data_IF_048816547597
#
_entry.id   IF_048816547597
#
_cell.length_a   1.000
_cell.length_b   1.000
_cell.length_c   1.000
_cell.angle_alpha   90.00
_cell.angle_beta   90.00
_cell.angle_gamma   90.00
#
_symmetry.space_group_name_H-M   'P 1'
#
loop_
_entity.id
_entity.type
_entity.pdbx_description
1 polymer ?
#
# COMPACT_ATOMS: atom_id res chain seq x y z
N UNK A 1 -4.20 0.64 -6.21
CA UNK A 1 -5.00 -0.75 -5.52
C UNK A 1 -6.80 -1.14 -5.98
N UNK A 2 -6.72 -2.22 -5.27
CA UNK A 2 -7.94 -2.58 -5.84
C UNK A 2 -9.31 -3.28 -5.14
N UNK A 3 -10.24 -2.99 -4.86
CA UNK A 3 -11.36 -3.05 -3.62
C UNK A 3 -12.62 -4.16 -4.39
N UNK A 4 -12.92 -4.11 -5.28
CA UNK A 4 -13.61 -4.62 -6.02
C UNK A 4 -15.14 -4.47 -5.51
N UNK A 5 -15.62 -3.71 -5.19
CA UNK A 5 -16.91 -3.70 -3.89
C UNK A 5 -17.44 -2.93 -4.69
N UNK A 6 -19.21 -3.95 -5.26
CA UNK A 6 -20.08 -3.25 -5.50
C UNK A 6 -21.11 -2.12 -5.10
N UNK A 7 -21.24 -1.76 -3.93
CA UNK A 7 -22.15 -1.24 -2.86
C UNK A 7 -21.33 -0.16 -2.42
N UNK A 8 -22.19 0.25 -1.74
CA UNK A 8 -21.28 1.33 -0.43
C UNK A 8 -20.79 1.27 0.48
N UNK A 9 -21.09 -0.13 0.94
CA UNK A 9 -20.41 -0.98 2.38
C UNK A 9 -19.35 -2.08 1.76
N UNK A 10 -18.40 -2.49 2.64
CA UNK A 10 -17.29 -3.55 2.37
C UNK A 10 -17.99 -5.03 2.84
N UNK A 11 -19.37 -4.55 3.46
CA UNK A 11 -19.54 -5.71 3.66
C UNK A 11 -20.38 -6.53 2.57
N UNK A 12 -20.73 -6.06 1.43
CA UNK A 12 -20.52 -7.01 0.32
C UNK A 12 -19.59 -6.88 -0.47
N UNK A 13 -19.04 -8.58 -0.74
CA UNK A 13 -17.64 -8.73 -1.25
C UNK A 13 -18.09 -9.15 -2.27
N UNK A 14 -17.06 -8.85 -3.73
CA UNK A 14 -17.56 -9.09 -4.85
C UNK A 14 -17.42 -10.49 -4.69
N UNK A 15 -18.06 -11.24 -5.97
CA UNK A 15 -18.37 -12.47 -6.27
C UNK A 15 -17.26 -12.74 -7.21
N UNK A 16 -16.33 -14.05 -7.38
CA UNK A 16 -14.98 -14.28 -8.62
C UNK A 16 -15.56 -13.57 -9.77
N UNK A 17 -17.17 -13.76 -10.07
CA UNK A 17 -16.96 -13.86 -11.70
C UNK A 17 -16.82 -12.38 -11.86
N UNK A 18 -17.62 -11.69 -10.87
CA UNK A 18 -17.49 -9.78 -10.84
C UNK A 18 -16.32 -9.53 -11.28
N UNK A 19 -15.04 -10.01 -9.81
CA UNK A 19 -13.49 -9.66 -9.57
C UNK A 19 -13.36 -9.91 -11.40
N UNK A 20 -13.21 -11.15 -11.97
CA UNK A 20 -12.67 -11.50 -13.17
C UNK A 20 -12.88 -10.44 -14.19
N UNK A 21 -14.65 -10.09 -14.45
CA UNK A 21 -15.12 -9.32 -14.98
C UNK A 21 -13.79 -7.68 -14.63
N UNK A 22 -13.79 -7.33 -13.98
CA UNK A 22 -12.79 -6.51 -13.62
C UNK A 22 -11.60 -6.26 -13.50
N UNK A 23 -10.75 -7.54 -13.38
CA UNK A 23 -9.41 -7.85 -13.91
C UNK A 23 -9.22 -7.96 -15.51
N UNK A 24 -10.28 -8.42 -16.08
CA UNK A 24 -10.09 -8.20 -17.90
C UNK A 24 -10.26 -7.25 -18.08
N UNK A 25 -11.18 -6.31 -17.26
CA UNK A 25 -11.03 -4.64 -17.88
C UNK A 25 -9.59 -3.95 -17.50
N UNK A 26 -8.89 -4.04 -16.49
CA UNK A 26 -7.74 -3.37 -16.31
C UNK A 26 -6.94 -4.40 -16.81
N UNK A 27 -6.59 -5.67 -16.93
CA UNK A 27 -5.26 -6.38 -18.02
C UNK A 27 -6.08 -5.74 -20.00
N UNK A 28 -7.25 -5.38 -20.30
CA UNK A 28 -7.10 -4.61 -21.37
C UNK A 28 -6.79 -3.26 -21.21
N UNK A 29 -7.09 -2.58 -20.38
CA UNK A 29 -6.47 -0.85 -20.57
C UNK A 29 -4.62 -1.17 -19.94
N UNK A 30 -3.88 -2.17 -19.72
CA UNK A 30 -2.48 -2.75 -19.51
C UNK A 30 -1.95 -2.57 -18.23
N UNK A 31 -2.93 -2.72 -17.08
CA UNK A 31 -2.67 -2.62 -15.83
C UNK A 31 -2.07 -4.32 -15.20
N UNK A 32 -1.25 -4.48 -14.74
CA UNK A 32 -0.50 -5.71 -14.74
C UNK A 32 -0.61 -6.22 -13.52
N UNK A 33 -0.40 -5.31 -12.45
CA UNK A 33 -0.13 -5.20 -10.77
C UNK A 33 -1.30 -4.26 -10.52
N UNK A 34 -1.49 -4.89 -9.29
CA UNK A 34 -2.63 -4.20 -8.23
C UNK A 34 -2.42 -4.59 -7.07
N UNK A 35 -2.68 -4.02 -6.04
CA UNK A 35 -2.58 -4.05 -4.53
C UNK A 35 -3.71 -4.74 -4.04
N UNK A 36 -3.80 -5.48 -2.62
CA UNK A 36 -4.99 -5.48 -1.91
C UNK A 36 -4.76 -5.19 -0.77
N UNK A 37 -5.68 -4.82 0.06
CA UNK A 37 -5.60 -4.04 1.74
C UNK A 37 -5.45 -4.88 3.05
N UNK A 38 -6.08 -6.28 3.03
CA UNK A 38 -6.21 -7.51 4.02
C UNK A 38 -6.67 -8.51 3.94
N UNK A 39 -6.51 -9.09 4.85
CA UNK A 39 -6.83 -11.02 4.47
C UNK A 39 -7.96 -11.23 5.62
N UNK A 40 -8.20 -10.96 6.08
CA UNK A 40 -9.53 -11.04 7.26
C UNK A 40 -11.05 -10.90 6.35
N UNK A 41 -10.79 -10.36 4.95
CA UNK A 41 -11.93 -10.74 3.94
C UNK A 41 -11.77 -11.99 3.21
N UNK A 42 -12.32 -12.70 2.33
CA UNK A 42 -12.19 -13.47 1.17
C UNK A 42 -11.81 -12.93 -0.08
N UNK A 43 -11.72 -11.58 -0.07
CA UNK A 43 -11.84 -10.89 -1.53
C UNK A 43 -10.33 -11.17 -2.01
N UNK A 44 -9.13 -11.20 -0.95
CA UNK A 44 -7.68 -11.15 -1.48
C UNK A 44 -7.45 -12.36 -2.43
N UNK A 45 -8.15 -13.65 -1.51
CA UNK A 45 -8.16 -15.31 -1.83
C UNK A 45 -8.93 -15.15 -3.12
N UNK A 46 -10.02 -14.44 -3.37
CA UNK A 46 -11.05 -15.09 -4.14
C UNK A 46 -10.65 -14.22 -5.67
N UNK A 47 -9.71 -13.07 -5.41
CA UNK A 47 -8.97 -12.42 -6.77
C UNK A 47 -7.88 -13.56 -6.91
N UNK A 48 -7.39 -13.74 -6.31
CA UNK A 48 -6.16 -14.85 -6.78
C UNK A 48 -6.17 -16.25 -7.48
N UNK A 49 -7.71 -16.50 -6.41
CA UNK A 49 -8.88 -17.64 -7.66
C UNK A 49 -8.90 -17.44 -8.91
N UNK A 50 -9.47 -15.82 -9.14
CA UNK A 50 -10.08 -15.51 -10.45
C UNK A 50 -9.06 -15.37 -11.25
N UNK A 51 -8.18 -14.56 -10.76
CA UNK A 51 -6.76 -14.77 -11.60
C UNK A 51 -6.21 -16.15 -12.12
N UNK A 52 -6.20 -16.99 -11.29
CA UNK A 52 -5.64 -18.91 -12.04
C UNK A 52 -6.41 -19.41 -12.34
N UNK A 53 -8.38 -18.68 -12.83
CA UNK A 53 -9.04 -19.31 -13.52
C UNK A 53 -8.63 -18.69 -14.63
N UNK A 54 -8.67 -17.15 -14.72
CA UNK A 54 -8.27 -16.55 -16.32
C UNK A 54 -7.08 -17.18 -16.81
N UNK A 55 -5.84 -16.98 -15.73
CA UNK A 55 -4.80 -17.88 -16.51
C UNK A 55 -4.53 -19.47 -17.10
N UNK A 56 -5.80 -20.25 -16.65
CA UNK A 56 -5.86 -21.30 -17.16
C UNK A 56 -6.55 -21.84 -18.27
N UNK A 57 -7.56 -20.75 -18.87
CA UNK A 57 -8.54 -20.28 -19.92
C UNK A 57 -7.78 -20.04 -21.20
N UNK A 58 -6.77 -18.66 -20.50
CA UNK A 58 -6.05 -17.92 -21.35
C UNK A 58 -4.48 -17.61 -20.36
N UNK A 59 -3.57 -18.23 -21.55
CA UNK A 59 -1.96 -18.38 -20.63
C UNK A 59 -1.27 -17.26 -21.59
N UNK A 60 -2.03 -16.48 -22.19
CA UNK A 60 -1.39 -14.95 -21.85
C UNK A 60 -1.75 -14.49 -21.38
N UNK A 61 -2.70 -14.13 -20.43
CA UNK A 61 -3.13 -13.20 -19.22
C UNK A 61 -1.82 -13.54 -18.32
N UNK A 62 -1.81 -11.92 -18.87
CA UNK A 62 -0.59 -11.63 -17.22
C UNK A 62 -1.13 -10.46 -15.95
N UNK A 63 -1.27 -11.27 -14.91
CA UNK A 63 -1.33 -10.23 -13.78
C UNK A 63 -1.40 -10.72 -12.52
N UNK A 64 -0.61 -9.88 -11.82
CA UNK A 64 0.55 -9.68 -11.07
C UNK A 64 -0.23 -9.16 -9.32
N UNK A 65 -0.27 -9.57 -8.52
CA UNK A 65 -0.96 -9.02 -6.94
C UNK A 65 0.64 -8.77 -5.83
N UNK A 66 0.55 -7.33 -5.81
CA UNK A 66 0.83 -6.95 -4.44
C UNK A 66 -0.10 -7.32 -3.75
N UNK A 67 0.16 -8.11 -2.36
CA UNK A 67 -0.65 -8.85 -1.52
C UNK A 67 -0.53 -7.69 0.00
N UNK A 68 -1.34 -7.08 0.27
CA UNK A 68 -1.32 -6.65 1.37
C UNK A 68 -1.72 -7.16 2.77
N UNK A 69 -0.96 -6.69 3.86
CA UNK A 69 -1.84 -7.62 4.96
C UNK A 69 -2.13 -5.93 5.63
N UNK A 70 -2.94 -6.52 6.45
CA UNK A 70 -3.27 -5.06 8.02
C UNK A 70 -2.40 -5.57 8.93
N UNK A 71 -1.69 -4.43 9.01
CA UNK A 71 -1.04 -4.28 10.80
C UNK A 71 -1.22 -2.81 11.51
N UNK A 72 -1.80 -3.17 12.62
CA UNK A 72 -2.60 -2.14 13.95
C UNK A 72 -2.00 -2.25 15.26
N UNK A 73 -1.98 -1.39 15.87
CA UNK A 73 -2.34 -1.45 17.21
C UNK A 73 -3.05 -2.43 17.96
N UNK A 74 -3.02 -2.14 19.43
CA UNK A 74 -3.96 -2.98 20.14
C UNK A 74 -4.77 -2.20 20.49
N UNK A 75 -6.19 -2.61 20.90
CA UNK A 75 -7.22 -2.15 20.62
C UNK A 75 -7.87 -0.96 19.52
N UNK A 76 -7.29 -1.51 18.64
CA UNK A 76 -7.19 -0.39 16.83
C UNK A 76 -8.93 -0.58 16.94
N UNK A 77 -9.23 0.42 16.67
CA UNK A 77 -10.96 1.45 16.44
C UNK A 77 -11.30 1.58 17.57
N UNK A 78 -11.06 1.51 18.77
CA UNK A 78 -11.83 1.76 19.88
C UNK A 78 -11.76 3.18 20.38
N UNK A 79 -12.48 3.53 21.58
CA UNK A 79 -12.18 4.80 22.04
C UNK A 79 -10.76 5.34 22.84
N UNK A 80 -10.07 4.14 22.94
CA UNK A 80 -8.74 4.17 23.25
C UNK A 80 -7.79 3.12 22.32
N UNK A 81 -7.14 3.39 21.35
CA UNK A 81 -6.35 2.61 20.97
C UNK A 81 -4.93 2.59 21.59
N UNK A 82 -4.05 1.44 22.17
CA UNK A 82 -2.66 1.43 22.43
C UNK A 82 -1.48 1.41 21.56
N UNK A 83 -0.96 2.47 20.72
CA UNK A 83 -0.15 2.68 19.81
C UNK A 83 1.20 1.88 20.05
N UNK A 84 1.64 1.82 21.67
CA UNK A 84 2.90 1.22 22.13
C UNK A 84 2.59 -0.36 22.08
N UNK A 85 1.42 -1.01 21.98
CA UNK A 85 1.44 -2.67 21.65
C UNK A 85 0.20 -2.76 20.29
N UNK A 86 1.02 -4.16 19.64
CA UNK A 86 0.36 -4.07 18.38
C UNK A 86 -0.98 -5.06 19.09
N UNK A 87 -1.80 -5.18 18.07
CA UNK A 87 -2.93 -6.66 17.78
C UNK A 87 -2.04 -7.65 17.54
N UNK A 88 -1.20 -8.05 18.19
CA UNK A 88 -0.43 -9.56 18.06
C UNK A 88 -1.19 -10.49 17.48
N UNK A 89 -2.48 -10.48 17.66
CA UNK A 89 -3.60 -12.10 17.01
C UNK A 89 -3.91 -11.40 15.45
N UNK A 90 -4.13 -10.36 15.51
CA UNK A 90 -4.71 -9.97 14.47
C UNK A 90 -3.77 -9.68 13.31
N UNK A 91 -2.42 -9.12 14.11
CA UNK A 91 -0.86 -8.98 13.10
C UNK A 91 -1.10 -10.45 12.35
N UNK A 92 -0.54 -11.47 13.24
CA UNK A 92 -0.30 -12.74 13.31
C UNK A 92 -1.06 -13.36 12.52
N UNK A 93 -2.04 -13.09 12.77
CA UNK A 93 -2.96 -13.89 11.15
C UNK A 93 -3.02 -13.29 10.09
N UNK A 94 -2.87 -12.12 9.57
CA UNK A 94 -3.03 -11.46 8.47
C UNK A 94 -1.63 -11.90 7.62
N UNK A 95 -0.21 -12.20 8.87
CA UNK A 95 1.11 -12.14 8.28
C UNK A 95 1.14 -13.96 8.07
N UNK A 96 0.39 -14.94 8.43
CA UNK A 96 0.10 -16.17 8.20
C UNK A 96 -0.17 -16.41 7.10
N UNK A 97 -1.50 -15.40 6.99
CA UNK A 97 -2.29 -16.08 5.81
C UNK A 97 -1.83 -15.38 4.30
N UNK A 98 -1.03 -14.16 4.45
CA UNK A 98 0.16 -13.87 3.71
C UNK A 98 0.84 -14.68 2.86
N UNK A 99 1.32 -15.53 3.71
CA UNK A 99 2.70 -16.55 3.42
C UNK A 99 1.77 -17.91 3.14
N UNK A 100 0.38 -18.23 3.51
CA UNK A 100 0.17 -19.86 2.90
C UNK A 100 -0.39 -19.02 1.30
N UNK A 101 -1.14 -17.86 1.13
CA UNK A 101 -1.28 -17.19 0.27
C UNK A 101 -0.42 -17.17 -0.77
N UNK A 102 0.83 -16.62 -0.30
CA UNK A 102 2.17 -16.19 -1.48
C UNK A 102 2.69 -17.79 -1.60
N UNK A 103 2.58 -18.64 -1.15
CA UNK A 103 2.63 -20.48 -1.48
C UNK A 103 1.96 -21.30 -2.06
N UNK A 104 0.70 -21.32 -1.84
CA UNK A 104 -0.44 -21.36 -3.26
C UNK A 104 -0.87 -20.77 -4.02
N UNK A 105 0.29 -19.53 -4.52
CA UNK A 105 0.26 -18.58 -5.58
C UNK A 105 1.24 -17.88 -5.90
N UNK A 106 2.45 -18.79 -6.05
CA UNK A 106 4.12 -18.19 -5.69
C UNK A 106 4.07 -17.49 -7.37
N UNK A 107 2.97 -17.75 -8.54
CA UNK A 107 3.09 -16.78 -9.96
C UNK A 107 2.60 -16.22 -9.98
N UNK A 108 1.65 -15.54 -8.52
CA UNK A 108 0.35 -14.83 -8.78
C UNK A 108 0.83 -13.42 -8.00
N UNK A 109 1.51 -13.81 -6.55
CA UNK A 109 1.78 -13.02 -5.35
C UNK A 109 3.45 -13.17 -5.54
N UNK A 110 3.45 -11.49 -6.34
CA UNK A 110 4.93 -11.03 -5.96
C UNK A 110 5.58 -10.41 -5.30
N UNK A 111 4.56 -9.43 -4.47
CA UNK A 111 4.75 -8.98 -3.58
C UNK A 111 3.89 -9.06 -2.18
N UNK A 112 4.78 -8.90 -1.06
CA UNK A 112 3.92 -8.84 0.51
C UNK A 112 4.15 -7.47 1.18
N UNK A 113 3.06 -6.73 1.18
CA UNK A 113 3.47 -5.39 1.39
C UNK A 113 2.67 -5.75 3.45
N UNK A 114 3.50 -5.28 4.37
CA UNK A 114 3.55 -5.36 5.32
C UNK A 114 2.69 -4.15 6.20
N UNK A 115 1.41 -3.90 6.45
CA UNK A 115 0.47 -2.82 7.01
C UNK A 115 0.64 -2.30 4.91
N UNK A 116 -0.82 -0.86 5.65
CA UNK A 116 -1.55 -0.54 4.78
C UNK A 116 -1.65 1.53 5.60
N UNK A 117 -0.41 2.07 5.21
CA UNK A 117 -0.77 3.34 6.29
C UNK A 117 -0.51 3.17 7.66
N UNK A 118 0.01 2.19 7.88
CA UNK A 118 0.19 2.01 9.61
C UNK A 118 1.50 2.45 10.39
N UNK A 119 2.33 3.21 9.74
CA UNK A 119 2.97 3.76 10.87
C UNK A 119 2.83 5.02 10.23
N UNK A 120 1.76 5.97 9.85
CA UNK A 120 1.59 7.78 9.44
C UNK A 120 0.34 7.79 11.10
N UNK A 121 0.84 9.02 11.77
CA UNK A 121 0.41 9.52 13.07
C UNK A 121 -1.19 9.86 13.02
N UNK A 122 -1.82 10.20 11.70
CA UNK A 122 -3.03 10.78 11.94
C UNK A 122 -3.56 9.64 11.53
N UNK A 123 -3.36 8.23 11.07
CA UNK A 123 -3.98 7.07 11.36
C UNK A 123 -4.31 6.66 12.94
N UNK A 124 -4.45 7.60 13.41
CA UNK A 124 -4.49 7.41 15.27
C UNK A 124 -5.83 6.42 15.53
N UNK A 125 -6.58 6.01 14.77
CA UNK A 125 -7.55 4.82 15.20
C UNK A 125 -6.77 3.52 15.29
N UNK A 126 -5.26 3.28 14.50
CA UNK A 126 -5.04 2.02 14.28
C UNK A 126 -3.10 2.06 14.32
N UNK A 127 -2.45 3.17 13.94
CA UNK A 127 -1.14 3.73 13.46
C UNK A 127 -0.37 2.66 14.56
N UNK A 128 0.83 2.11 14.38
CA UNK A 128 2.22 1.51 14.98
C UNK A 128 3.30 2.41 14.82
N UNK A 129 4.03 2.18 15.88
CA UNK A 129 5.67 2.80 15.67
C UNK A 129 5.94 1.65 14.68
N UNK A 130 7.52 2.11 13.63
CA UNK A 130 7.35 0.92 13.00
C UNK A 130 8.41 0.16 13.51
N UNK A 131 8.30 0.07 14.76
CA UNK A 131 9.02 -1.51 15.52
C UNK A 131 8.47 -2.87 15.23
N UNK A 132 6.83 -2.55 14.58
CA UNK A 132 6.05 -3.99 14.41
C UNK A 132 6.31 -3.96 13.65
N UNK A 133 6.11 -3.13 12.17
CA UNK A 133 6.56 -3.18 10.98
C UNK A 133 7.48 -3.74 10.57
N UNK A 134 8.86 -3.37 10.87
CA UNK A 134 9.47 -4.19 11.13
C UNK A 134 9.69 -5.84 11.78
N UNK A 135 9.31 -5.78 12.66
CA UNK A 135 9.34 -7.16 13.07
C UNK A 135 8.25 -7.95 12.43
N UNK A 136 7.54 -8.14 11.52
CA UNK A 136 6.86 -8.60 10.44
C UNK A 136 7.43 -8.81 9.44
N UNK A 137 8.01 -7.35 8.29
CA UNK A 137 9.09 -7.75 7.76
C UNK A 137 10.45 -8.65 7.64
N UNK A 138 10.97 -8.59 8.83
CA UNK A 138 12.20 -9.70 9.24
C UNK A 138 11.78 -10.91 9.25
N UNK A 139 10.58 -11.09 9.87
CA UNK A 139 9.88 -12.94 10.18
C UNK A 139 9.50 -13.20 8.66
N UNK A 140 9.17 -12.30 7.46
CA UNK A 140 9.02 -12.64 5.85
C UNK A 140 10.44 -12.76 5.32
N UNK A 141 11.49 -12.26 5.95
CA UNK A 141 12.66 -12.13 4.86
C UNK A 141 12.97 -13.77 6.16
N UNK A 142 12.86 -13.64 7.08
CA UNK A 142 13.30 -14.88 7.35
C UNK A 142 13.10 -16.27 6.77
N UNK A 143 11.92 -16.36 7.11
CA UNK A 143 10.99 -17.20 5.76
C UNK A 143 11.63 -17.20 4.04
N UNK A 144 12.11 -16.51 3.46
CA UNK A 144 12.65 -16.37 2.49
C UNK A 144 14.06 -16.98 2.42
N UNK A 145 14.86 -16.71 3.36
CA UNK A 145 16.50 -16.77 3.62
C UNK A 145 16.15 -18.53 4.15
N UNK A 146 15.53 -19.26 4.64
CA UNK A 146 15.00 -20.35 4.77
C UNK A 146 14.45 -21.43 3.80
N UNK A 147 13.75 -20.43 2.97
CA UNK A 147 13.29 -20.94 1.59
C UNK A 147 11.91 -21.30 1.82
N UNK A 148 11.40 -21.30 2.71
CA UNK A 148 10.13 -21.18 2.91
C UNK A 148 9.02 -20.69 2.25
N UNK A 149 9.76 -19.37 1.82
CA UNK A 149 9.01 -18.20 0.70
C UNK A 149 10.19 -18.05 -0.66
N UNK A 150 9.24 -18.14 -1.52
CA UNK A 150 10.88 -18.08 -2.88
C UNK A 150 11.57 -16.06 -2.90
N UNK A 151 12.55 -16.65 -2.80
CA UNK A 151 13.41 -15.33 -3.09
C UNK A 151 12.68 -14.47 -3.79
N UNK A 152 12.41 -14.50 -5.04
CA UNK A 152 11.97 -13.69 -6.16
C UNK A 152 10.36 -12.71 -5.54
N UNK A 153 10.08 -13.40 -4.43
CA UNK A 153 9.10 -12.35 -3.78
C UNK A 153 10.03 -11.27 -3.39
N UNK A 154 9.21 -10.21 -3.56
CA UNK A 154 9.33 -9.01 -2.38
C UNK A 154 8.84 -8.65 -1.49
N UNK A 155 9.52 -8.17 -0.69
CA UNK A 155 8.74 -7.72 1.17
C UNK A 155 9.15 -6.11 0.86
N UNK A 156 7.77 -5.56 1.19
CA UNK A 156 7.67 -4.40 1.60
C UNK A 156 6.62 -3.79 2.68
N UNK A 157 6.53 -2.25 3.13
CA UNK A 157 5.50 -2.16 3.63
C UNK A 157 5.30 -0.70 2.84
N UNK A 158 3.38 -0.75 3.10
CA UNK A 158 3.05 1.12 1.88
C UNK A 158 2.50 1.45 3.14
N UNK A 159 2.92 2.64 2.64
CA UNK A 159 3.02 4.10 3.57
C UNK A 159 3.14 5.01 3.05
N UNK A 160 2.99 5.97 3.84
CA UNK A 160 2.96 7.39 3.64
C UNK A 160 4.06 7.62 3.39
N UNK A 161 3.94 8.82 2.29
CA UNK A 161 5.64 9.67 2.23
C UNK A 161 6.58 10.12 3.79
N UNK A 162 5.59 10.67 4.84
CA UNK A 162 6.05 11.16 5.71
C UNK A 162 6.69 9.75 7.08
N UNK A 163 5.92 8.67 7.22
CA UNK A 163 5.97 7.95 7.34
C UNK A 163 7.28 6.90 7.32
N UNK A 164 7.80 7.34 5.39
CA UNK A 164 8.85 6.77 5.02
C UNK A 164 10.27 8.10 5.46
N UNK A 165 10.19 8.62 6.23
CA UNK A 165 11.34 9.97 6.66
C UNK A 165 11.09 10.83 5.66
N UNK A 166 10.36 10.95 4.79
CA UNK A 166 9.84 12.24 3.96
C UNK A 166 9.50 13.29 4.93
N UNK A 167 8.92 13.39 5.97
CA UNK A 167 7.74 13.82 6.91
C UNK A 167 8.95 14.59 7.77
N UNK A 168 8.18 15.11 8.95
CA UNK A 168 9.05 15.79 9.99
C UNK A 168 9.71 14.73 10.70
N UNK A 169 10.97 14.99 11.45
CA UNK A 169 11.93 14.40 12.24
C UNK A 169 11.35 13.53 12.87
N UNK A 170 9.95 13.60 13.76
CA UNK A 170 9.29 12.77 14.56
C UNK A 170 9.07 11.36 14.02
N UNK A 171 8.86 11.53 13.04
CA UNK A 171 9.47 9.97 12.17
C UNK A 171 11.03 9.21 12.57
N UNK A 172 11.58 10.19 12.05
CA UNK A 172 13.30 9.51 12.18
C UNK A 172 13.31 8.54 13.32
N UNK A 173 13.33 7.63 13.14
CA UNK A 173 14.18 6.89 14.35
C UNK A 173 14.96 5.15 13.96
N UNK A 174 15.80 4.38 14.93
CA UNK A 174 16.34 3.24 14.36
C UNK A 174 15.72 2.53 13.76
N UNK A 175 14.59 2.09 14.45
CA UNK A 175 13.44 1.19 13.88
C UNK A 175 13.05 1.75 12.31
N UNK A 176 12.70 2.73 11.94
CA UNK A 176 12.45 3.02 10.90
C UNK A 176 13.63 3.46 9.67
N UNK A 177 14.99 3.19 10.11
CA UNK A 177 15.92 2.76 9.88
C UNK A 177 16.19 1.45 9.29
N UNK A 178 16.33 0.61 9.99
CA UNK A 178 16.46 -0.46 9.87
C UNK A 178 15.17 -1.40 9.32
N UNK A 179 14.27 -0.46 8.97
CA UNK A 179 12.59 -1.19 8.47
C UNK A 179 13.09 -0.91 7.05
N UNK A 180 13.94 0.22 6.70
CA UNK A 180 14.37 0.75 5.39
C UNK A 180 15.63 0.03 4.67
N UNK A 181 16.03 -0.36 5.63
CA UNK A 181 17.01 -1.52 5.22
C UNK A 181 16.46 -2.69 4.87
N UNK A 182 15.71 -3.01 5.75
CA UNK A 182 15.23 -4.45 5.50
C UNK A 182 13.85 -5.07 4.54
N UNK A 183 13.65 -3.90 3.63
CA UNK A 183 11.99 -3.80 2.84
C UNK A 183 13.58 -4.53 1.52
N UNK A 184 12.27 -4.70 0.55
CA UNK A 184 12.98 -5.06 -1.14
C UNK A 184 12.81 -3.80 -1.65
N UNK A 185 12.08 -2.56 -1.28
CA UNK A 185 12.00 -1.56 -1.92
C UNK A 185 10.69 -0.62 -0.81
N UNK A 186 11.00 0.20 -1.16
CA UNK A 186 9.97 1.51 -0.18
C UNK A 186 8.90 1.60 -1.11
N UNK A 187 7.59 1.51 -0.62
CA UNK A 187 6.47 1.81 -1.21
C UNK A 187 6.10 2.79 -0.60
N UNK A 188 6.03 3.97 -1.32
CA UNK A 188 5.07 4.99 -0.71
C UNK A 188 4.03 5.72 -1.01
N UNK A 189 3.35 6.21 -0.73
CA UNK A 189 1.89 6.52 -0.95
C UNK A 189 2.43 8.36 -1.11
N UNK A 190 1.75 8.50 -2.39
CA UNK A 190 1.52 10.05 -2.21
C UNK A 190 0.29 10.77 -2.84
N UNK A 191 -0.86 11.54 -2.54
CA UNK A 191 -2.06 11.85 -2.72
C UNK A 191 -2.20 13.57 -3.51
N UNK A 192 -1.28 14.24 -4.31
CA UNK A 192 -1.72 15.27 -5.08
C UNK A 192 -3.26 15.94 -4.96
N UNK A 193 -4.03 15.01 -5.45
CA UNK A 193 -4.92 15.66 -5.99
C UNK A 193 -6.28 15.86 -4.31
N UNK A 194 -6.27 14.46 -3.55
CA UNK A 194 -6.54 14.20 -1.55
C UNK A 194 -6.03 15.46 -0.73
N UNK A 195 -4.61 15.38 -1.02
CA UNK A 195 -4.43 16.70 -0.37
C UNK A 195 -4.25 18.09 -0.42
N UNK A 196 -4.71 18.62 -1.84
CA UNK A 196 -5.24 19.82 -1.81
C UNK A 196 -6.81 19.71 -1.04
N UNK A 197 -7.39 18.96 -0.62
CA UNK A 197 -8.48 19.31 0.40
C UNK A 197 -8.23 19.83 1.52
N UNK A 198 -6.55 19.88 1.67
CA UNK A 198 -6.55 20.07 3.12
C UNK A 198 -5.40 21.51 2.62
N UNK A 199 -5.16 21.82 1.58
CA UNK A 199 -3.64 22.52 1.22
C UNK A 199 -4.72 23.18 -0.27
N UNK A 200 -5.63 24.03 -0.41
CA UNK A 200 -6.57 24.39 -1.20
C UNK A 200 -5.17 25.25 -2.55
N UNK A 201 -4.27 25.84 -1.90
CA UNK A 201 -3.28 26.64 -3.19
C UNK A 201 -3.02 25.52 -3.89
N UNK A 202 -2.54 24.22 -3.61
CA UNK A 202 -2.02 23.37 -4.81
C UNK A 202 -2.95 23.59 -6.24
N UNK A 203 -3.90 23.82 -5.78
CA UNK A 203 -5.12 23.37 -6.86
C UNK A 203 -5.90 24.31 -6.80
N UNK A 204 -5.83 25.68 -6.12
CA UNK A 204 -6.95 26.59 -6.31
C UNK A 204 -7.06 27.28 -7.60
N UNK A 205 -8.03 27.10 -9.15
CA UNK A 205 -8.52 27.22 -9.42
C UNK A 205 -9.42 28.98 -9.56
N UNK A 206 -9.64 29.30 -8.79
CA UNK A 206 -9.96 30.54 -8.36
C UNK A 206 -9.22 32.04 -8.28
N UNK A 207 -7.83 31.28 -8.25
CA UNK A 207 -7.32 32.61 -7.91
C UNK A 207 -6.20 32.59 -9.33
N UNK A 208 -6.98 32.72 -10.82
CA UNK A 208 -7.05 32.96 -11.50
C UNK A 208 -6.54 34.35 -12.05
N UNK A 209 -5.41 35.17 -12.22
CA UNK A 209 -5.43 36.30 -12.92
C UNK A 209 -6.21 37.04 -14.14
N UNK A 210 -7.56 37.72 -13.75
CA UNK A 210 -8.45 38.09 -14.75
C UNK A 210 -8.20 38.11 -16.63
N UNK A 211 -6.69 37.73 -16.42
CA UNK A 211 -5.99 38.08 -17.64
C UNK A 211 -5.49 36.60 -18.49
N UNK A 212 -5.56 35.36 -17.33
CA UNK A 212 -4.76 34.10 -17.79
C UNK A 212 -5.84 33.24 -18.61
N UNK A 213 -5.61 32.39 -19.74
CA UNK A 213 -6.11 31.67 -20.35
C UNK A 213 -6.63 30.57 -19.05
N UNK A 214 -7.67 29.99 -18.95
CA UNK A 214 -8.40 28.87 -18.63
C UNK A 214 -7.26 27.05 -18.66
N UNK A 215 -7.07 27.15 -20.25
CA UNK A 215 -6.21 26.06 -20.45
C UNK A 215 -4.33 26.10 -19.43
N UNK A 216 -4.46 27.29 -19.42
CA UNK A 216 -2.71 27.54 -19.34
C UNK A 216 -2.63 27.58 -17.25
N UNK A 217 -4.05 27.83 -16.99
CA UNK A 217 -4.22 27.73 -15.29
C UNK A 217 -4.12 26.18 -14.96
N UNK A 218 -5.09 25.65 -15.82
CA UNK A 218 -5.04 24.11 -15.52
C UNK A 218 -3.87 23.30 -15.41
N UNK A 219 -3.03 23.82 -16.35
CA UNK A 219 -1.70 23.03 -16.52
C UNK A 219 -0.82 23.80 -15.49
N UNK A 220 -0.78 24.99 -15.16
CA UNK A 220 -0.03 25.44 -13.98
C UNK A 220 -0.45 24.52 -12.90
N UNK A 221 -1.68 23.58 -12.81
CA UNK A 221 -2.09 23.35 -11.54
C UNK A 221 -1.93 21.79 -11.36
N UNK A 222 -1.83 21.49 -12.76
CA UNK A 222 -1.39 19.69 -13.01
C UNK A 222 0.19 19.68 -12.16
N UNK A 223 0.96 20.74 -13.00
CA UNK A 223 2.15 21.12 -12.73
C UNK A 223 2.59 21.28 -11.46
N UNK A 224 1.75 22.23 -10.72
CA UNK A 224 2.04 21.88 -9.09
C UNK A 224 1.92 20.84 -8.43
N UNK A 225 1.02 19.91 -8.82
CA UNK A 225 0.74 18.38 -8.29
C UNK A 225 1.44 17.16 -8.12
N UNK A 226 2.10 17.86 -10.05
CA UNK A 226 3.27 17.24 -9.88
C UNK A 226 4.86 16.88 -9.79
N UNK A 227 4.64 18.69 -8.63
CA UNK A 227 5.58 18.92 -8.31
C UNK A 227 5.72 18.72 -6.93
N UNK A 228 4.53 18.76 -6.45
CA UNK A 228 4.21 18.19 -5.41
C UNK A 228 4.71 16.53 -4.55
N UNK A 229 3.98 15.99 -5.54
CA UNK A 229 4.49 13.65 -5.79
C UNK A 229 5.84 14.21 -5.75
N UNK A 230 6.38 14.87 -6.48
CA UNK A 230 8.19 14.91 -6.56
C UNK A 230 9.06 15.11 -5.77
N UNK A 231 8.20 16.65 -5.15
CA UNK A 231 9.10 16.70 -4.02
C UNK A 231 8.99 15.72 -3.05
N UNK A 232 7.75 15.19 -2.64
CA UNK A 232 7.51 13.92 -1.64
C UNK A 232 8.55 12.91 -1.82
N UNK A 233 8.77 12.17 -2.83
CA UNK A 233 9.37 11.46 -3.22
C UNK A 233 11.29 11.60 -3.22
N UNK A 234 11.55 12.94 -3.66
CA UNK A 234 12.57 13.60 -3.31
C UNK A 234 13.06 13.72 -1.73
N UNK A 235 12.34 13.89 -0.84
CA UNK A 235 12.76 14.15 0.43
C UNK A 235 12.58 12.43 1.08
N UNK A 236 11.93 11.42 0.77
CA UNK A 236 12.10 10.20 0.78
C UNK A 236 13.40 9.84 0.77
N UNK A 237 13.77 9.75 -0.35
CA UNK A 237 14.57 9.59 -1.14
C UNK A 237 16.22 9.95 -0.92
N UNK A 238 16.02 11.47 -0.09
CA UNK A 238 17.27 12.16 0.53
C UNK A 238 17.54 11.20 1.95
N UNK A 239 16.15 11.23 2.51
CA UNK A 239 16.13 10.45 4.14
C UNK A 239 16.73 9.02 3.72
N UNK A 240 16.58 8.20 2.89
CA UNK A 240 17.23 6.47 2.52
C UNK A 240 18.65 6.78 2.26
N UNK A 241 19.23 7.88 1.39
CA UNK A 241 20.44 8.46 1.15
C UNK A 241 21.40 8.92 2.30
N UNK A 242 20.46 8.97 3.36
CA UNK A 242 21.26 9.39 4.57
C UNK A 242 21.61 8.66 5.62
N UNK A 243 20.85 7.49 5.28
CA UNK A 243 20.75 6.30 6.31
C UNK A 243 21.50 5.28 5.79
N UNK A 244 21.94 5.40 4.67
CA UNK A 244 22.82 4.21 3.93
C UNK A 244 24.52 4.72 4.42
#
# INVERSE_FOLDING_TARGET
>A
SYGGYRGKSREQQPTINEIKEDLLIMHAQGFRVFRTYDLHHPFAENTLKAIREIKHADSDFEMYVMLGTWIQCKDAFTENPIHEEEDLEGNKFEITEAVRLAQEYPDIVKIIAVGNEAMVHWAWSYHVPPKFVLKWVKHLQGLKASGDLSNDLWITSSDNFASWGGGSDDYHNDDLDELIRSVDFVSMHTYAFHDTHYNPSFWNLDVIPENEDKQDTIKQAIKRAVDYELNQFDSVKKYVHEID
#
